data_IF_805991702307
#
_entry.id   IF_805991702307
#
_cell.length_a   1.000
_cell.length_b   1.000
_cell.length_c   1.000
_cell.angle_alpha   90.00
_cell.angle_beta   90.00
_cell.angle_gamma   90.00
#
_symmetry.space_group_name_H-M   'P 1'
#
loop_
_entity.id
_entity.type
_entity.pdbx_description
1 polymer ?
#
# COMPACT_ATOMS: atom_id res chain seq x y z
N UNK A 1 31.80 10.71 -11.06
CA UNK A 1 30.57 9.70 -11.76
C UNK A 1 30.34 8.51 -10.50
N UNK A 2 30.02 9.02 -9.59
CA UNK A 2 29.81 8.21 -8.17
C UNK A 2 28.85 6.81 -8.05
N UNK A 3 27.95 7.07 -8.91
CA UNK A 3 26.04 6.42 -9.28
C UNK A 3 26.81 5.05 -10.01
N UNK A 4 27.99 5.02 -11.06
CA UNK A 4 28.13 4.41 -12.20
C UNK A 4 28.99 2.84 -11.54
N UNK A 5 28.83 1.86 -11.03
CA UNK A 5 29.45 0.84 -10.92
C UNK A 5 30.56 0.38 -12.05
N UNK A 6 31.62 -0.42 -11.43
CA UNK A 6 32.30 -1.28 -12.72
C UNK A 6 31.51 -2.33 -13.33
N UNK A 7 31.82 -2.63 -14.66
CA UNK A 7 30.86 -3.74 -15.05
C UNK A 7 31.78 -5.00 -14.41
N UNK A 8 30.63 -5.99 -14.95
CA UNK A 8 31.38 -7.41 -14.48
C UNK A 8 32.52 -7.62 -15.16
N UNK A 9 33.41 -8.33 -14.74
CA UNK A 9 34.88 -8.30 -15.53
C UNK A 9 34.92 -9.50 -16.37
N UNK A 10 33.81 -10.38 -16.33
CA UNK A 10 33.67 -11.80 -17.08
C UNK A 10 32.73 -11.18 -18.34
N UNK A 11 31.73 -10.82 -18.48
CA UNK A 11 31.07 -10.48 -18.95
C UNK A 11 30.49 -9.43 -19.66
N UNK A 12 31.17 -8.32 -19.23
CA UNK A 12 30.66 -6.89 -19.20
C UNK A 12 29.33 -6.39 -18.94
N UNK A 13 28.72 -7.28 -18.48
CA UNK A 13 27.24 -6.61 -17.87
C UNK A 13 27.77 -5.72 -16.78
N UNK A 14 26.15 -4.95 -16.23
CA UNK A 14 25.73 -4.85 -14.78
C UNK A 14 24.85 -5.60 -14.53
N UNK A 15 25.24 -6.72 -13.51
CA UNK A 15 24.71 -7.07 -12.99
C UNK A 15 24.64 -7.26 -11.80
N UNK A 16 23.77 -7.55 -10.23
CA UNK A 16 24.38 -7.10 -9.20
C UNK A 16 23.25 -8.30 -8.14
N UNK A 17 23.87 -9.22 -7.85
CA UNK A 17 23.70 -10.49 -6.72
C UNK A 17 23.52 -10.77 -5.29
N UNK A 18 24.16 -9.41 -5.37
CA UNK A 18 24.99 -9.25 -3.29
C UNK A 18 23.81 -8.91 -2.66
N UNK A 19 23.17 -8.22 -3.25
CA UNK A 19 21.89 -7.55 -2.19
C UNK A 19 20.48 -8.74 -1.91
N UNK A 20 19.82 -8.02 -0.82
CA UNK A 20 18.76 -9.10 -0.39
C UNK A 20 17.68 -8.39 -0.02
N UNK A 21 16.70 -8.91 -1.26
CA UNK A 21 15.02 -8.36 -0.79
C UNK A 21 14.66 -8.38 0.74
N UNK A 22 14.17 -7.55 1.30
CA UNK A 22 13.96 -8.17 2.60
C UNK A 22 12.31 -7.71 2.67
N UNK A 23 11.47 -8.47 3.35
CA UNK A 23 10.24 -7.85 3.72
C UNK A 23 10.02 -8.65 4.64
N UNK A 24 9.89 -7.46 6.28
CA UNK A 24 9.26 -7.38 7.23
C UNK A 24 7.59 -7.03 7.72
N UNK A 25 7.16 -8.15 7.72
CA UNK A 25 5.78 -8.20 7.79
C UNK A 25 5.24 -8.49 9.40
N UNK A 26 4.39 -7.90 9.91
CA UNK A 26 3.87 -8.24 11.28
C UNK A 26 2.08 -7.63 11.64
N UNK A 27 1.84 -9.02 11.98
CA UNK A 27 0.44 -8.84 11.60
C UNK A 27 0.13 -9.93 13.16
N UNK A 28 -1.40 -8.79 13.84
CA UNK A 28 -1.82 -9.62 14.97
C UNK A 28 -3.35 -9.14 14.78
N UNK A 29 -4.35 -10.52 14.92
CA UNK A 29 -5.51 -10.65 14.97
C UNK A 29 -6.29 -11.02 16.06
N UNK A 30 -7.02 -10.02 17.00
CA UNK A 30 -7.82 -10.33 17.90
C UNK A 30 -9.40 -10.84 17.87
N UNK A 31 -9.68 -11.88 18.63
CA UNK A 31 -11.74 -11.90 18.45
C UNK A 31 -12.16 -12.26 20.09
N UNK A 32 -13.02 -11.53 20.00
CA UNK A 32 -14.29 -11.44 21.10
C UNK A 32 -15.44 -12.04 21.10
N UNK A 33 -15.66 -12.99 22.00
CA UNK A 33 -17.29 -13.46 21.85
C UNK A 33 -17.84 -13.12 22.80
N UNK A 34 -19.05 -12.60 22.87
CA UNK A 34 -19.74 -12.72 24.21
C UNK A 34 -21.15 -13.20 23.94
N UNK A 35 -21.65 -13.52 24.95
CA UNK A 35 -23.12 -14.03 24.61
C UNK A 35 -24.16 -13.55 25.88
N UNK A 36 -25.20 -12.78 25.51
CA UNK A 36 -26.02 -11.66 26.16
C UNK A 36 -27.67 -12.32 26.06
N UNK A 37 -28.25 -12.76 27.10
CA UNK A 37 -29.55 -13.14 26.81
C UNK A 37 -30.59 -12.13 26.25
N UNK A 38 -30.41 -10.73 26.49
CA UNK A 38 -30.94 -9.45 25.76
C UNK A 38 -30.61 -9.09 24.44
N UNK A 39 -29.38 -9.18 24.21
CA UNK A 39 -28.94 -8.79 22.77
C UNK A 39 -28.46 -10.09 22.09
N UNK A 40 -28.15 -10.85 22.23
CA UNK A 40 -27.99 -12.53 21.49
C UNK A 40 -26.34 -12.54 22.00
N UNK A 41 -25.91 -13.25 20.48
CA UNK A 41 -24.38 -13.81 20.42
C UNK A 41 -23.84 -12.52 19.87
N UNK A 42 -22.41 -11.97 20.42
CA UNK A 42 -21.80 -10.77 19.97
C UNK A 42 -20.49 -11.11 19.49
N UNK A 43 -19.89 -10.88 18.28
CA UNK A 43 -18.27 -11.05 18.06
C UNK A 43 -17.57 -9.72 17.11
N UNK A 44 -16.76 -9.77 18.11
CA UNK A 44 -15.81 -8.78 17.30
C UNK A 44 -14.64 -9.20 17.52
N UNK A 45 -14.11 -9.19 15.75
CA UNK A 45 -12.94 -9.24 15.25
C UNK A 45 -12.06 -7.97 14.88
N UNK A 46 -10.67 -7.83 15.27
CA UNK A 46 -9.78 -6.87 14.67
C UNK A 46 -8.74 -7.73 14.49
N UNK A 47 -8.39 -6.78 12.73
CA UNK A 47 -7.07 -7.32 12.58
C UNK A 47 -5.89 -6.44 11.90
N UNK A 48 -4.87 -6.54 12.23
CA UNK A 48 -3.73 -5.27 11.93
C UNK A 48 -2.94 -5.98 11.34
N UNK A 49 -2.54 -5.55 9.87
CA UNK A 49 -1.04 -6.34 9.35
C UNK A 49 -0.08 -5.01 8.94
N UNK A 50 1.32 -5.09 9.21
CA UNK A 50 1.83 -4.17 8.86
C UNK A 50 3.15 -4.54 7.72
N UNK A 51 3.30 -4.17 6.89
CA UNK A 51 4.32 -4.99 5.75
C UNK A 51 5.86 -3.78 5.34
N UNK A 52 6.38 -4.06 5.55
CA UNK A 52 7.94 -3.16 4.60
C UNK A 52 8.70 -3.98 3.60
N UNK A 53 8.99 -3.91 2.65
CA UNK A 53 9.51 -4.19 2.13
C UNK A 53 10.56 -3.30 1.34
N UNK A 54 11.47 -3.71 1.60
CA UNK A 54 12.38 -3.03 1.09
C UNK A 54 13.10 -3.95 -0.19
N UNK A 55 13.26 -2.83 -1.62
CA UNK A 55 13.94 -3.54 -2.64
C UNK A 55 15.44 -2.30 -2.98
N UNK A 56 16.41 -3.53 -2.46
CA UNK A 56 17.95 -2.99 -2.48
C UNK A 56 18.40 -2.38 -3.88
N UNK A 57 17.89 -2.85 -4.95
CA UNK A 57 17.97 -2.51 -6.41
C UNK A 57 16.80 -2.38 -7.30
N UNK A 58 16.85 -1.37 -7.21
CA UNK A 58 15.26 -0.61 -7.87
C UNK A 58 15.89 -0.05 -8.75
N UNK A 59 16.89 -0.48 -9.03
CA UNK A 59 17.46 -0.13 -10.46
C UNK A 59 18.13 -1.07 -11.07
N UNK A 60 19.21 -0.78 -12.28
CA UNK A 60 19.81 -1.67 -12.78
C UNK A 60 21.47 -2.35 -11.82
N UNK A 61 21.65 -1.39 -11.42
CA UNK A 61 23.28 -0.66 -10.49
C UNK A 61 22.51 -0.21 -8.89
N UNK A 62 23.64 -0.97 -8.10
CA UNK A 62 23.18 -0.85 -6.08
C UNK A 62 23.51 0.29 -6.13
N UNK A 63 22.31 1.10 -5.08
CA UNK A 63 22.18 2.31 -4.52
C UNK A 63 21.19 3.07 -4.91
N UNK A 64 20.09 2.52 -5.31
CA UNK A 64 18.70 2.75 -5.59
C UNK A 64 17.82 2.38 -4.70
N UNK A 65 17.77 2.11 -3.89
CA UNK A 65 16.92 1.32 -3.09
C UNK A 65 15.76 2.15 -2.83
N UNK A 66 14.20 1.06 -2.89
CA UNK A 66 13.13 1.62 -2.35
C UNK A 66 12.68 0.93 -1.57
N UNK A 67 11.53 1.47 -0.42
CA UNK A 67 10.62 0.81 0.11
C UNK A 67 9.18 0.72 -0.36
N UNK A 68 8.43 -0.23 -0.18
CA UNK A 68 6.93 -0.57 -0.32
C UNK A 68 6.62 -0.53 0.69
N UNK A 69 5.71 0.19 1.59
CA UNK A 69 4.97 -0.12 2.87
C UNK A 69 3.63 -0.24 2.71
N UNK A 70 2.95 -1.08 3.52
CA UNK A 70 1.57 -1.80 3.35
C UNK A 70 1.09 -1.67 4.63
N UNK A 71 -0.22 -1.68 4.84
CA UNK A 71 -1.14 -1.81 6.04
C UNK A 71 -2.37 -1.99 5.65
N UNK A 72 -2.58 -3.72 6.50
CA UNK A 72 -3.85 -3.99 6.21
C UNK A 72 -4.70 -3.68 7.43
N UNK A 73 -6.06 -3.19 7.78
CA UNK A 73 -6.44 -3.42 9.19
C UNK A 73 -7.93 -4.00 8.73
N UNK A 74 -8.65 -4.64 9.50
CA UNK A 74 -9.74 -5.25 9.31
C UNK A 74 -10.76 -5.33 10.95
N UNK A 75 -11.72 -4.44 10.54
CA UNK A 75 -13.12 -4.54 11.87
C UNK A 75 -13.82 -5.28 11.55
N UNK A 76 -14.30 -6.49 12.41
CA UNK A 76 -15.87 -6.92 12.12
C UNK A 76 -16.49 -6.96 12.73
N UNK A 77 -18.24 -6.55 13.39
CA UNK A 77 -18.46 -6.84 14.13
C UNK A 77 -20.17 -7.93 13.79
N UNK A 78 -20.29 -8.72 14.34
CA UNK A 78 -21.26 -9.54 14.25
C UNK A 78 -22.08 -9.78 15.42
N UNK A 79 -23.43 -10.08 14.78
CA UNK A 79 -24.53 -10.33 15.90
C UNK A 79 -25.29 -11.74 15.57
N UNK A 80 -25.65 -12.62 16.16
CA UNK A 80 -27.14 -13.66 16.15
C UNK A 80 -27.56 -13.60 17.14
N UNK A 81 -29.36 -13.27 17.18
CA UNK A 81 -29.81 -13.15 18.17
C UNK A 81 -31.14 -13.98 17.77
N UNK A 82 -31.81 -15.07 18.63
CA UNK A 82 -32.85 -15.27 18.60
C UNK A 82 -33.72 -14.76 19.33
N UNK A 83 -35.19 -14.30 18.13
CA UNK A 83 -36.00 -13.93 18.51
C UNK A 83 -37.64 -14.98 18.95
N UNK A 84 -37.70 -14.99 19.75
CA UNK A 84 -38.68 -15.72 20.15
C UNK A 84 -37.78 -17.53 20.16
N UNK A 85 -39.04 -17.85 20.16
CA UNK A 85 -38.78 -19.66 20.23
C UNK A 85 -38.38 -19.99 18.74
N UNK A 86 -38.87 -19.55 17.44
CA UNK A 86 -39.25 -19.69 16.39
C UNK A 86 -38.07 -18.63 15.03
N UNK A 87 -37.51 -17.64 15.26
CA UNK A 87 -36.97 -16.85 14.35
C UNK A 87 -35.70 -16.24 15.18
N UNK A 88 -34.46 -15.89 14.13
CA UNK A 88 -33.24 -15.81 14.38
C UNK A 88 -32.66 -14.74 13.43
N UNK A 89 -31.70 -13.65 14.02
CA UNK A 89 -31.71 -12.35 13.04
C UNK A 89 -30.04 -12.31 13.35
N UNK A 90 -29.47 -12.64 12.16
CA UNK A 90 -27.55 -12.08 12.16
C UNK A 90 -27.76 -10.77 11.06
N UNK A 91 -27.15 -10.16 11.87
CA UNK A 91 -26.49 -8.84 11.66
C UNK A 91 -24.96 -9.30 11.46
N UNK A 92 -24.41 -8.40 10.63
CA UNK A 92 -22.72 -8.03 10.40
C UNK A 92 -21.98 -7.30 9.81
N UNK A 93 -21.46 -6.31 10.50
CA UNK A 93 -20.64 -5.21 9.90
C UNK A 93 -19.36 -5.40 9.57
N UNK A 94 -18.94 -4.98 8.88
CA UNK A 94 -17.15 -4.94 8.21
C UNK A 94 -16.94 -3.92 7.82
N UNK A 95 -15.86 -3.33 8.29
CA UNK A 95 -14.75 -2.30 7.73
C UNK A 95 -13.08 -2.97 7.20
N UNK A 96 -12.88 -2.56 6.41
CA UNK A 96 -11.59 -2.74 5.61
C UNK A 96 -11.03 -2.05 4.81
N UNK A 97 -9.67 -1.79 5.65
CA UNK A 97 -8.76 -0.54 5.16
C UNK A 97 -7.61 -1.07 4.53
N UNK A 98 -7.02 -1.22 3.24
CA UNK A 98 -5.29 -1.22 2.96
C UNK A 98 -4.93 -0.07 2.23
N UNK A 99 -3.97 0.27 2.71
CA UNK A 99 -3.02 1.36 2.54
C UNK A 99 -1.62 1.09 1.64
N UNK A 100 -1.08 1.49 0.54
CA UNK A 100 0.10 1.13 -0.05
C UNK A 100 0.47 2.45 -0.60
N UNK A 101 2.21 2.47 -0.07
CA UNK A 101 3.23 3.65 -1.11
C UNK A 101 3.84 3.00 -1.54
N UNK A 102 4.43 2.47 -2.37
CA UNK A 102 4.78 2.18 -3.37
C UNK A 102 6.36 2.56 -3.45
N UNK A 103 7.57 2.00 -3.96
CA UNK A 103 8.50 2.40 -4.21
C UNK A 103 9.42 3.64 -3.57
N UNK A 104 9.13 4.06 -2.46
CA UNK A 104 9.26 4.87 -1.99
C UNK A 104 10.95 5.09 -2.09
N UNK A 105 12.12 6.63 -2.38
CA UNK A 105 12.90 6.16 -2.14
C UNK A 105 14.03 5.90 -0.92
N UNK A 106 15.06 4.96 -0.57
CA UNK A 106 15.74 5.14 0.77
C UNK A 106 17.20 5.33 0.86
N UNK A 107 17.56 5.62 -0.89
CA UNK A 107 19.13 5.89 -0.82
C UNK A 107 19.16 6.92 -2.46
N UNK A 108 20.22 7.77 -2.92
CA UNK A 108 20.71 8.04 -3.84
C UNK A 108 19.80 9.48 -3.61
N UNK A 109 19.73 10.04 -2.31
CA UNK A 109 19.06 11.40 -2.24
C UNK A 109 20.32 12.55 -2.37
N UNK A 110 20.09 13.38 -3.29
CA UNK A 110 21.01 14.39 -3.82
C UNK A 110 20.13 15.72 -4.36
N UNK A 111 20.86 17.00 -4.10
CA UNK A 111 19.87 17.63 -4.49
C UNK A 111 20.53 18.19 -6.02
N UNK A 112 19.99 18.06 -7.13
CA UNK A 112 20.20 18.24 -8.36
C UNK A 112 21.66 19.26 -9.00
N UNK A 113 21.30 20.30 -8.10
CA UNK A 113 23.13 21.14 -8.47
C UNK A 113 23.80 20.56 -7.51
N UNK A 114 23.97 19.54 -6.90
CA UNK A 114 25.42 19.10 -6.94
C UNK A 114 25.58 17.96 -7.87
N UNK A 115 24.40 17.32 -8.53
CA UNK A 115 24.78 16.46 -9.76
C UNK A 115 25.30 17.05 -11.30
N UNK A 116 25.40 18.76 -10.72
CA UNK A 116 25.68 19.35 -11.99
C UNK A 116 24.67 19.58 -12.85
N UNK A 117 23.32 19.67 -12.31
CA UNK A 117 22.32 20.40 -13.46
C UNK A 117 21.88 22.00 -12.79
N UNK A 118 21.44 22.74 -13.68
CA UNK A 118 21.23 24.00 -13.33
C UNK A 118 19.95 24.02 -12.68
N UNK A 119 19.43 24.44 -12.07
CA UNK A 119 18.39 24.28 -11.11
C UNK A 119 17.12 25.37 -11.34
N UNK A 120 16.21 25.91 -11.07
CA UNK A 120 15.30 26.61 -10.78
C UNK A 120 14.39 27.07 -11.95
N UNK A 121 13.05 27.73 -11.22
CA UNK A 121 12.19 28.63 -12.22
C UNK A 121 13.01 30.23 -13.43
N UNK A 122 13.19 29.58 -14.60
CA UNK A 122 13.39 30.75 -15.59
C UNK A 122 15.15 29.97 -15.91
N UNK A 123 15.27 28.92 -15.42
CA UNK A 123 16.56 28.45 -16.18
C UNK A 123 16.29 27.63 -16.87
N UNK A 124 17.25 27.04 -17.91
CA UNK A 124 17.27 25.88 -19.15
C UNK A 124 17.67 24.56 -18.25
N UNK A 125 17.23 24.94 -17.00
CA UNK A 125 17.82 23.41 -16.23
C UNK A 125 16.44 22.90 -15.70
N UNK A 126 16.92 21.28 -14.90
CA UNK A 126 15.70 20.75 -14.06
C UNK A 126 15.23 22.04 -13.05
N UNK A 127 13.91 21.18 -12.72
CA UNK A 127 12.49 22.12 -11.70
C UNK A 127 12.26 20.73 -11.05
N UNK A 128 12.69 20.67 -9.65
CA UNK A 128 11.84 19.29 -9.02
C UNK A 128 10.01 20.38 -8.84
N UNK A 129 9.87 18.96 -9.50
CA UNK A 129 7.88 19.19 -9.60
C UNK A 129 7.50 18.26 -8.31
N UNK A 130 8.14 17.81 -7.19
CA UNK A 130 7.70 17.08 -6.25
C UNK A 130 7.26 18.18 -5.33
N UNK A 131 6.56 17.95 -4.54
CA UNK A 131 5.46 19.29 -3.64
C UNK A 131 6.90 20.06 -2.96
N UNK A 132 6.43 20.91 -2.20
CA UNK A 132 7.56 22.22 -1.30
C UNK A 132 8.17 21.63 -0.34
N UNK A 133 9.38 20.67 -0.43
CA UNK A 133 10.33 19.68 0.76
C UNK A 133 10.46 18.31 0.53
N UNK A 134 9.91 18.19 -0.75
CA UNK A 134 9.86 16.65 -1.53
C UNK A 134 11.83 16.94 -1.66
N UNK A 135 12.20 15.79 -1.13
CA UNK A 135 13.41 15.28 -1.26
C UNK A 135 13.98 14.77 -2.61
N UNK A 136 15.00 15.85 -3.21
CA UNK A 136 15.41 15.76 -4.25
C UNK A 136 16.76 14.23 -4.14
N UNK A 137 15.96 13.59 -5.44
CA UNK A 137 17.11 12.45 -5.68
C UNK A 137 17.47 11.89 -7.05
N UNK A 138 18.51 11.68 -7.14
CA UNK A 138 19.61 11.33 -8.45
C UNK A 138 17.98 10.72 -9.47
N UNK A 139 17.88 11.82 -10.60
CA UNK A 139 16.91 11.43 -11.52
C UNK A 139 17.23 9.83 -12.20
N UNK A 140 16.36 9.42 -12.69
CA UNK A 140 16.24 8.18 -13.63
C UNK A 140 16.76 7.99 -14.96
N UNK A 141 17.28 7.52 -15.29
CA UNK A 141 18.12 7.68 -16.45
C UNK A 141 18.29 6.21 -16.69
N UNK A 142 18.53 6.32 -18.64
CA UNK A 142 17.99 4.61 -19.26
C UNK A 142 19.50 4.76 -20.26
N UNK A 143 20.18 3.80 -20.18
CA UNK A 143 21.72 3.59 -20.73
C UNK A 143 20.92 2.16 -21.52
N UNK A 144 21.84 1.70 -22.70
CA UNK A 144 21.29 0.76 -24.07
C UNK A 144 21.85 -0.19 -22.72
N UNK A 145 22.33 -0.39 -21.62
CA UNK A 145 22.55 -2.02 -21.06
C UNK A 145 22.22 -1.75 -19.17
N UNK A 146 21.71 -0.62 -19.33
CA UNK A 146 21.62 -0.33 -17.26
C UNK A 146 20.68 1.11 -17.25
N UNK A 147 19.94 0.72 -16.24
CA UNK A 147 19.10 2.18 -16.04
C UNK A 147 20.03 2.33 -14.74
N UNK A 148 19.67 3.66 -14.18
CA UNK A 148 20.33 4.50 -12.64
C UNK A 148 18.99 5.25 -12.10
N UNK A 149 18.68 5.54 -11.44
CA UNK A 149 18.36 6.73 -10.62
C UNK A 149 16.86 5.93 -10.13
N UNK A 150 16.50 6.53 -8.64
CA UNK A 150 15.24 6.18 -8.12
C UNK A 150 14.28 6.15 -9.17
N UNK A 151 13.10 5.19 -8.46
CA UNK A 151 11.78 5.03 -9.18
C UNK A 151 10.97 6.19 -9.33
N UNK A 152 10.42 6.82 -10.76
CA UNK A 152 9.69 7.94 -11.36
C UNK A 152 8.74 8.20 -11.01
N UNK A 153 7.47 7.00 -10.24
CA UNK A 153 6.44 6.81 -9.73
C UNK A 153 6.22 6.81 -8.43
N UNK A 154 5.69 7.41 -7.73
CA UNK A 154 5.33 6.57 -6.12
C UNK A 154 3.54 7.15 -5.96
N UNK A 155 3.24 6.01 -6.00
CA UNK A 155 2.08 6.04 -5.68
C UNK A 155 1.52 5.08 -4.37
N UNK A 156 0.67 6.28 -3.57
CA UNK A 156 -0.01 6.19 -2.00
C UNK A 156 -1.47 6.07 -2.39
N UNK A 157 -1.85 4.67 -2.02
CA UNK A 157 -2.90 4.22 -2.60
C UNK A 157 -3.65 3.59 -1.05
N UNK A 158 -4.74 4.32 -0.34
CA UNK A 158 -5.67 4.20 0.84
C UNK A 158 -7.01 3.83 0.09
N UNK A 159 -7.56 2.44 0.27
CA UNK A 159 -8.65 1.87 -0.24
C UNK A 159 -9.53 1.34 1.32
N UNK A 160 -10.88 1.73 1.37
CA UNK A 160 -11.22 1.35 2.57
C UNK A 160 -12.88 0.33 1.76
N UNK A 161 -12.99 -0.01 2.21
CA UNK A 161 -14.43 -1.23 1.98
C UNK A 161 -15.53 -1.43 3.38
N UNK A 162 -16.48 -1.06 3.31
CA UNK A 162 -17.36 -0.71 4.22
C UNK A 162 -18.82 -1.91 3.91
N UNK A 163 -19.05 -2.71 4.39
CA UNK A 163 -19.81 -4.17 4.45
C UNK A 163 -20.85 -4.13 5.01
N UNK A 164 -22.15 -4.21 4.93
CA UNK A 164 -23.43 -4.52 6.04
C UNK A 164 -24.25 -5.40 5.46
N UNK A 165 -24.52 -6.55 6.39
CA UNK A 165 -25.36 -7.22 5.84
C UNK A 165 -26.52 -7.84 7.23
N UNK A 166 -27.45 -8.35 6.80
CA UNK A 166 -28.54 -8.91 7.21
C UNK A 166 -29.23 -9.65 7.02
N UNK A 167 -29.60 -10.96 7.60
CA UNK A 167 -30.11 -12.08 7.44
C UNK A 167 -31.29 -12.66 8.89
N UNK A 168 -32.72 -12.65 8.29
CA UNK A 168 -33.87 -12.97 9.10
C UNK A 168 -34.13 -14.36 8.42
N UNK A 169 -34.56 -15.47 9.70
CA UNK A 169 -35.14 -16.34 9.28
C UNK A 169 -36.02 -16.90 10.23
N UNK A 170 -37.16 -17.39 9.99
CA UNK A 170 -38.41 -17.27 10.70
C UNK A 170 -39.03 -18.86 10.23
N UNK A 171 -39.07 -19.55 11.29
CA UNK A 171 -40.52 -21.00 11.17
C UNK A 171 -41.35 -20.41 11.75
N UNK A 172 -42.58 -20.96 11.14
CA UNK A 172 -43.99 -21.10 11.46
C UNK A 172 -44.61 -22.12 11.13
N UNK A 173 -44.76 -23.23 11.87
CA UNK A 173 -45.73 -24.12 11.61
C UNK A 173 -44.65 -25.16 11.04
N UNK A 174 -44.89 -25.83 9.74
CA UNK A 174 -44.39 -26.82 8.13
C UNK A 174 -43.23 -25.60 7.72
N UNK A 175 -43.36 -24.22 8.04
CA UNK A 175 -42.89 -23.61 6.61
C UNK A 175 -41.27 -22.78 7.66
N UNK A 176 -40.49 -22.25 6.52
CA UNK A 176 -39.26 -21.65 7.18
C UNK A 176 -39.11 -20.64 5.68
N UNK A 177 -39.16 -19.06 6.59
CA UNK A 177 -38.89 -18.31 5.31
C UNK A 177 -37.41 -17.79 5.86
N UNK A 178 -36.48 -17.38 4.92
CA UNK A 178 -35.12 -16.74 5.02
C UNK A 178 -34.87 -15.33 3.54
N UNK A 179 -35.22 -14.18 4.52
CA UNK A 179 -34.71 -13.04 3.72
C UNK A 179 -33.64 -12.33 4.33
N UNK A 180 -33.23 -11.42 4.10
CA UNK A 180 -32.40 -10.41 3.80
C UNK A 180 -31.50 -9.81 2.92
N UNK A 181 -30.61 -8.78 3.57
CA UNK A 181 -29.72 -8.08 2.59
C UNK A 181 -28.72 -7.50 2.84
N UNK A 182 -28.01 -7.02 1.48
CA UNK A 182 -26.37 -6.60 1.72
C UNK A 182 -26.24 -4.89 0.99
N UNK A 183 -25.32 -4.74 1.49
CA UNK A 183 -24.57 -3.48 0.90
C UNK A 183 -23.12 -3.12 1.18
N UNK A 184 -22.54 -2.47 0.08
CA UNK A 184 -21.26 -2.73 0.12
C UNK A 184 -21.04 -1.54 -0.31
N UNK A 185 -19.88 -0.23 0.15
CA UNK A 185 -19.61 0.73 -0.83
C UNK A 185 -17.61 1.01 -0.27
N UNK A 186 -17.29 0.66 -1.71
CA UNK A 186 -16.09 0.80 -2.11
C UNK A 186 -15.77 2.07 -2.55
N UNK A 187 -14.34 2.95 -1.74
CA UNK A 187 -13.80 3.82 -1.61
C UNK A 187 -12.33 3.49 -2.35
N UNK A 188 -12.09 3.93 -3.61
CA UNK A 188 -10.92 4.14 -3.89
C UNK A 188 -9.93 5.25 -4.12
N UNK A 189 -8.74 5.63 -3.34
CA UNK A 189 -8.23 6.58 -3.15
C UNK A 189 -6.60 6.39 -3.51
N UNK A 190 -6.66 7.14 -4.74
CA UNK A 190 -5.00 6.86 -5.23
C UNK A 190 -4.53 8.78 -5.38
N UNK A 191 -3.24 8.99 -4.92
CA UNK A 191 -2.30 9.81 -4.90
C UNK A 191 -0.70 9.23 -5.71
N UNK A 192 -0.37 9.97 -6.35
CA UNK A 192 0.89 9.70 -7.01
C UNK A 192 1.48 10.84 -7.18
N UNK A 193 2.65 10.59 -7.16
CA UNK A 193 3.76 11.55 -6.85
C UNK A 193 5.04 11.24 -8.11
N UNK A 194 4.58 12.21 -9.44
CA UNK A 194 5.43 11.29 -11.18
C UNK A 194 6.52 12.45 -11.06
N UNK A 195 7.52 11.85 -11.14
CA UNK A 195 8.81 12.72 -11.70
C UNK A 195 9.29 13.89 -11.25
N UNK A 196 9.41 13.54 -9.73
CA UNK A 196 10.00 14.77 -9.16
C UNK A 196 10.59 15.46 -9.13
N UNK A 197 11.83 14.73 -9.81
CA UNK A 197 13.10 15.20 -10.11
C UNK A 197 13.64 14.94 -11.63
N UNK A 198 12.74 15.73 -12.30
CA UNK A 198 12.90 14.70 -13.86
C UNK A 198 12.12 15.57 -14.92
N UNK A 199 11.48 16.89 -14.28
CA UNK A 199 10.72 17.66 -15.18
C UNK A 199 11.60 19.16 -16.08
N UNK A 200 12.18 18.87 -16.72
CA UNK A 200 12.81 19.87 -17.85
C UNK A 200 12.28 21.60 -17.38
N UNK A 201 12.80 22.50 -17.60
CA UNK A 201 12.23 23.79 -18.01
C UNK A 201 12.08 23.74 -19.22
N UNK A 202 11.06 24.09 -20.07
CA UNK A 202 10.75 24.82 -20.99
C UNK A 202 10.82 26.23 -21.32
#
# INVERSE_FOLDING_TARGET
>A
MPYIPLPDPTTGFFADSSQKLRIQDDKIGQRLDFNNQKTGYWSFYYHFGDANNLNPLNASVPGFSSVTTSRAQQFVISNNKTIGASAVNQFRFSFFRTAFHTDEPKSSFANLSDLGFVTGPGTLGIIPSGPPGFPETVPKVYFNEFNLGVNTLTTFQPNNTFHVSDGYMWAKGRHTFKFGGEFRYLQINERNVCSPNASMAA
#
